data_IF_673238620034
#
_entry.id   IF_673238620034
#
_cell.length_a   1.000
_cell.length_b   1.000
_cell.length_c   1.000
_cell.angle_alpha   90.00
_cell.angle_beta   90.00
_cell.angle_gamma   90.00
#
_symmetry.space_group_name_H-M   'P 1'
#
loop_
_entity.id
_entity.type
_entity.pdbx_description
1 polymer ?
#
# COMPACT_ATOMS: atom_id res chain seq x y z
N UNK A 1 1.28 -6.77 12.63
CA UNK A 1 -0.12 -7.45 12.45
C UNK A 1 -0.33 -8.13 13.69
N UNK A 2 0.85 -9.30 13.57
CA UNK A 2 1.33 -10.23 14.71
C UNK A 2 1.16 -9.41 15.96
N UNK A 3 1.56 -8.39 16.09
CA UNK A 3 1.95 -7.65 17.43
C UNK A 3 0.54 -7.72 18.08
N UNK A 4 -0.36 -6.99 17.27
CA UNK A 4 -1.70 -6.55 17.68
C UNK A 4 -2.41 -7.46 17.79
N UNK A 5 -2.35 -8.76 17.36
CA UNK A 5 -3.29 -9.25 17.97
C UNK A 5 -2.58 -10.52 18.91
N UNK A 6 -1.80 -10.17 19.36
CA UNK A 6 -1.42 -10.58 20.52
C UNK A 6 -1.50 -9.73 21.65
N UNK A 7 -1.36 -8.09 21.25
CA UNK A 7 -1.32 -7.32 22.62
C UNK A 7 -3.29 -7.19 23.29
N UNK A 8 -3.96 -6.86 21.74
CA UNK A 8 -5.35 -6.52 21.99
C UNK A 8 -6.07 -7.79 21.97
N UNK A 9 -6.39 -7.68 23.28
CA UNK A 9 -7.61 -9.41 23.78
C UNK A 9 -8.56 -8.73 23.26
N UNK A 10 -9.14 -7.97 23.55
CA UNK A 10 -10.68 -6.96 23.02
C UNK A 10 -11.22 -6.96 21.30
N UNK A 11 -12.01 -7.65 21.07
CA UNK A 11 -12.42 -7.39 19.76
C UNK A 11 -12.28 -5.53 19.00
N UNK A 12 -11.69 -5.04 17.96
CA UNK A 12 -11.65 -4.00 17.98
C UNK A 12 -11.74 -3.79 16.59
N UNK A 13 -12.33 -2.31 16.03
CA UNK A 13 -12.01 -1.98 14.49
C UNK A 13 -10.40 -1.61 14.65
N UNK A 14 -9.21 -1.92 13.70
CA UNK A 14 -8.33 -1.42 13.59
C UNK A 14 -7.91 -0.85 12.12
N UNK A 15 -7.24 0.09 11.88
CA UNK A 15 -6.94 1.09 10.52
C UNK A 15 -5.63 1.12 10.64
N UNK A 16 -5.28 -0.06 9.60
CA UNK A 16 -3.58 -0.24 9.06
C UNK A 16 -3.43 0.94 7.99
N UNK A 17 -2.54 2.16 8.01
CA UNK A 17 -1.86 2.98 7.07
C UNK A 17 -0.58 2.44 6.92
N UNK A 18 -0.39 2.02 5.60
CA UNK A 18 0.79 1.83 4.61
C UNK A 18 0.99 1.91 3.38
N UNK A 19 1.76 1.77 3.05
CA UNK A 19 2.10 1.48 1.28
C UNK A 19 1.95 -0.08 0.98
N UNK A 20 1.98 -0.52 1.75
CA UNK A 20 1.92 -2.16 1.47
C UNK A 20 3.05 -2.31 0.68
N UNK A 21 4.12 -1.69 0.16
CA UNK A 21 5.47 -2.46 -0.35
C UNK A 21 6.34 -2.81 0.73
N UNK A 22 6.34 -3.76 0.92
CA UNK A 22 7.21 -5.27 1.71
C UNK A 22 7.77 -6.00 0.91
N UNK A 23 8.61 -6.37 1.03
CA UNK A 23 9.86 -7.94 0.44
C UNK A 23 9.21 -9.20 1.20
N UNK A 24 8.58 -8.79 2.58
CA UNK A 24 7.49 -10.13 3.23
C UNK A 24 6.10 -10.30 3.15
N UNK A 25 5.36 -11.28 2.93
CA UNK A 25 4.12 -11.41 2.84
C UNK A 25 3.33 -11.34 4.33
N UNK A 26 2.68 -10.15 4.27
CA UNK A 26 2.23 -9.89 5.43
C UNK A 26 0.15 -10.55 5.74
N UNK A 27 0.02 -11.36 4.12
CA UNK A 27 -1.18 -11.96 3.80
C UNK A 27 -1.70 -12.88 5.20
N UNK A 28 -1.02 -13.61 6.05
CA UNK A 28 -1.37 -14.34 6.87
C UNK A 28 -1.64 -13.74 8.33
N UNK A 29 -0.37 -12.97 8.81
CA UNK A 29 -0.62 -12.16 9.39
C UNK A 29 -2.08 -11.32 9.77
N UNK A 30 -2.40 -10.67 8.30
CA UNK A 30 -3.65 -9.84 7.93
C UNK A 30 -4.84 -10.67 7.95
N UNK A 31 -4.93 -11.90 7.62
CA UNK A 31 -6.43 -12.88 7.88
C UNK A 31 -6.09 -13.18 8.80
N UNK A 32 -5.64 -13.45 10.01
CA UNK A 32 -5.64 -13.73 11.30
C UNK A 32 -6.07 -12.45 12.30
N UNK A 33 -5.43 -11.57 11.68
CA UNK A 33 -5.77 -9.90 12.49
C UNK A 33 -7.14 -9.84 12.41
N UNK A 34 -7.81 -9.64 11.00
CA UNK A 34 -9.11 -9.47 10.50
C UNK A 34 -10.35 -10.57 11.51
N UNK A 35 -9.83 -11.67 11.60
CA UNK A 35 -10.83 -13.17 12.10
C UNK A 35 -10.96 -12.03 13.34
N UNK A 36 -9.91 -11.79 13.76
CA UNK A 36 -10.15 -11.32 15.71
C UNK A 36 -10.42 -9.92 15.53
N UNK A 37 -10.27 -8.74 15.02
CA UNK A 37 -10.35 -7.58 15.11
C UNK A 37 -11.22 -7.51 12.98
N UNK A 38 -11.41 -6.14 13.60
CA UNK A 38 -12.11 -5.29 12.23
C UNK A 38 -11.11 -4.79 11.63
N UNK A 39 -10.47 -5.17 10.59
CA UNK A 39 -9.57 -4.65 10.17
C UNK A 39 -9.21 -3.72 8.69
N UNK A 40 -8.88 -2.87 8.70
CA UNK A 40 -9.36 -2.22 7.68
C UNK A 40 -7.98 -1.87 7.10
N UNK A 41 -7.86 -1.57 5.55
CA UNK A 41 -6.49 -1.10 5.71
C UNK A 41 -6.59 0.02 4.54
N UNK A 42 -5.88 1.29 4.55
CA UNK A 42 -5.80 2.20 4.44
C UNK A 42 -4.48 2.57 3.72
N UNK A 43 -3.99 1.96 1.75
CA UNK A 43 -3.17 2.38 1.42
C UNK A 43 -2.80 3.51 0.90
N UNK A 44 -1.84 4.80 1.73
CA UNK A 44 -1.21 5.69 0.92
C UNK A 44 0.17 5.65 0.16
N UNK A 45 -0.04 6.29 -0.75
CA UNK A 45 0.90 6.30 -1.90
C UNK A 45 1.16 7.52 -2.71
N UNK A 46 2.47 7.92 -3.67
CA UNK A 46 2.39 8.79 -3.79
C UNK A 46 2.01 8.55 -5.21
N UNK A 47 1.88 9.74 -6.71
CA UNK A 47 1.85 9.56 -7.72
C UNK A 47 3.21 9.04 -8.01
N UNK A 48 4.29 9.45 -7.65
CA UNK A 48 5.94 9.23 -8.48
C UNK A 48 5.96 7.57 -8.10
N UNK A 49 5.34 6.70 -6.91
CA UNK A 49 5.61 5.25 -7.06
C UNK A 49 4.88 4.92 -7.80
N UNK A 50 3.79 5.26 -8.45
CA UNK A 50 2.66 5.28 -9.86
C UNK A 50 3.46 5.40 -10.86
N UNK A 51 4.25 6.62 -11.23
CA UNK A 51 4.09 6.95 -12.68
C UNK A 51 5.86 7.65 -12.55
N UNK A 52 6.37 7.34 -13.16
CA UNK A 52 8.02 8.17 -13.28
C UNK A 52 8.18 9.16 -14.51
N UNK A 53 8.48 10.44 -14.05
CA UNK A 53 8.09 11.72 -15.19
C UNK A 53 9.62 11.78 -16.09
N UNK A 54 9.60 11.92 -17.08
CA UNK A 54 10.36 12.08 -18.36
C UNK A 54 11.67 13.50 -17.57
N UNK A 55 12.11 13.37 -16.72
CA UNK A 55 13.13 14.38 -16.07
C UNK A 55 14.68 14.09 -16.32
N UNK A 56 15.18 12.87 -17.02
CA UNK A 56 16.13 12.99 -16.84
C UNK A 56 17.01 12.22 -15.82
N UNK A 57 17.81 12.40 -15.40
CA UNK A 57 18.63 11.35 -14.24
C UNK A 57 17.70 11.91 -12.96
N UNK A 58 17.32 11.03 -12.43
CA UNK A 58 16.87 11.49 -11.05
C UNK A 58 17.40 10.47 -9.68
N UNK A 59 17.90 11.24 -9.30
CA UNK A 59 18.68 10.40 -7.91
C UNK A 59 17.41 10.06 -6.90
N UNK A 60 17.13 8.62 -6.50
CA UNK A 60 16.44 8.08 -5.85
C UNK A 60 16.89 8.02 -4.64
N UNK A 61 16.52 7.82 -3.26
CA UNK A 61 17.13 7.27 -2.19
C UNK A 61 15.92 6.29 -1.25
N UNK A 62 16.64 4.91 -1.05
CA UNK A 62 15.90 3.83 -0.50
C UNK A 62 15.80 4.27 0.79
N UNK A 63 13.88 4.60 1.88
CA UNK A 63 13.67 4.85 2.98
C UNK A 63 14.54 4.22 3.80
N UNK A 64 14.17 2.81 3.59
CA UNK A 64 14.54 1.56 4.79
C UNK A 64 16.00 1.68 4.96
N UNK A 65 16.81 1.36 3.81
CA UNK A 65 18.63 0.91 3.80
C UNK A 65 19.49 2.87 3.73
N UNK A 66 18.71 3.38 3.17
CA UNK A 66 19.34 4.78 2.90
C UNK A 66 19.98 4.92 1.85
N UNK A 67 20.25 2.97 1.03
CA UNK A 67 20.79 3.24 -0.56
C UNK A 67 20.58 4.14 -1.64
N UNK A 68 21.46 5.10 -2.40
CA UNK A 68 21.13 5.96 -3.32
C UNK A 68 21.68 5.56 -4.83
N UNK A 69 20.51 5.42 -5.62
CA UNK A 69 20.86 5.35 -7.38
C UNK A 69 20.38 6.61 -7.93
N UNK A 70 21.15 6.25 -9.28
CA UNK A 70 20.34 7.23 -10.36
C UNK A 70 20.06 6.63 -11.27
N UNK A 71 18.61 7.13 -11.32
CA UNK A 71 17.59 6.04 -12.29
C UNK A 71 17.82 7.42 -13.33
N UNK A 72 17.59 6.50 -14.64
CA UNK A 72 17.40 7.43 -16.44
C UNK A 72 16.13 7.65 -16.43
N UNK A 73 15.86 8.17 -15.85
CA UNK A 73 13.69 8.66 -16.28
C UNK A 73 13.81 9.01 -17.81
N UNK A 74 14.51 9.17 -18.30
CA UNK A 74 14.40 9.66 -19.80
C UNK A 74 14.03 8.62 -20.46
N UNK A 75 14.30 7.21 -20.11
CA UNK A 75 14.74 5.93 -20.94
C UNK A 75 13.03 5.85 -20.69
N UNK A 76 12.50 5.22 -22.04
CA UNK A 76 10.73 5.04 -21.60
C UNK A 76 10.67 3.23 -21.42
N UNK A 77 11.74 2.68 -21.73
CA UNK A 77 11.99 1.37 -21.15
C UNK A 77 12.02 1.29 -19.82
N UNK A 78 12.66 2.36 -19.36
CA UNK A 78 12.67 2.49 -17.36
C UNK A 78 11.68 2.81 -17.00
N UNK A 79 10.82 4.11 -17.64
CA UNK A 79 9.24 4.27 -17.33
C UNK A 79 8.34 2.74 -17.00
N UNK A 80 8.54 2.43 -18.48
CA UNK A 80 7.55 1.30 -18.42
C UNK A 80 7.36 0.13 -17.88
N UNK A 81 8.76 -0.16 -17.89
CA UNK A 81 9.39 -1.17 -16.13
C UNK A 81 8.63 -0.93 -14.91
N UNK A 82 8.67 0.37 -14.18
CA UNK A 82 8.31 0.72 -13.30
C UNK A 82 6.93 0.75 -13.25
N UNK A 83 6.36 1.34 -14.48
CA UNK A 83 4.52 0.94 -14.46
C UNK A 83 4.00 -0.31 -14.08
N UNK A 84 4.53 -1.21 -15.28
CA UNK A 84 4.07 -2.60 -15.22
C UNK A 84 4.48 -3.61 -13.68
N UNK A 85 5.64 -2.90 -12.95
CA UNK A 85 5.84 -3.25 -11.35
C UNK A 85 4.81 -2.97 -10.57
N UNK A 86 4.41 -1.66 -10.71
CA UNK A 86 3.29 -0.83 -9.91
C UNK A 86 1.93 -1.91 -10.26
N UNK A 87 1.68 -1.80 -11.66
CA UNK A 87 0.49 -2.38 -11.60
C UNK A 87 0.15 -4.00 -11.29
N UNK A 88 1.19 -4.54 -11.23
CA UNK A 88 1.72 -6.16 -10.99
C UNK A 88 1.34 -6.37 -9.20
N UNK A 89 1.93 -5.04 -8.14
CA UNK A 89 2.18 -5.02 -7.07
C UNK A 89 0.49 -4.72 -6.49
N UNK A 90 0.15 -3.70 -7.40
CA UNK A 90 -1.22 -3.66 -6.67
C UNK A 90 -2.48 -4.53 -6.94
N UNK A 91 -2.06 -5.22 -8.16
CA UNK A 91 -2.81 -6.51 -8.55
C UNK A 91 -2.46 -7.40 -7.30
N UNK A 92 -1.47 -7.40 -6.74
CA UNK A 92 -0.85 -8.62 -5.76
C UNK A 92 -1.38 -8.07 -4.60
N UNK A 93 -1.44 -7.01 -4.44
CA UNK A 93 -2.31 -6.19 -2.78
C UNK A 93 -3.53 -6.12 -3.12
N UNK A 94 -4.81 -6.46 -3.94
CA UNK A 94 -5.47 -6.28 -3.92
C UNK A 94 -5.77 -7.64 -3.92
N UNK A 95 -5.51 -8.83 -4.39
CA UNK A 95 -5.66 -10.24 -4.64
C UNK A 95 -5.24 -10.33 -2.46
N UNK A 96 -4.29 -9.81 -2.40
CA UNK A 96 -4.08 -9.77 -0.35
C UNK A 96 -5.12 -9.68 0.08
N UNK A 97 -5.81 -8.19 -0.16
CA UNK A 97 -6.92 -7.84 0.83
C UNK A 97 -8.31 -8.99 0.65
N UNK A 98 -8.69 -9.62 -0.28
CA UNK A 98 -9.69 -9.85 -1.24
C UNK A 98 -9.74 -11.10 -0.41
N UNK A 99 -7.95 -11.95 -0.39
CA UNK A 99 -7.99 -13.34 0.21
C UNK A 99 -8.14 -13.02 1.49
N UNK A 100 -7.74 -12.15 2.21
CA UNK A 100 -8.04 -11.79 3.58
C UNK A 100 -9.98 -11.48 4.23
N UNK A 101 -10.18 -11.54 3.13
CA UNK A 101 -11.43 -10.66 3.49
C UNK A 101 -11.36 -9.35 3.88
N UNK A 102 -10.39 -8.22 3.76
CA UNK A 102 -10.10 -7.05 4.64
C UNK A 102 -10.16 -5.89 3.67
N UNK A 103 -11.64 -4.85 4.44
CA UNK A 103 -12.16 -3.96 4.06
C UNK A 103 -10.75 -2.92 3.41
N UNK A 104 -10.66 -2.48 2.42
CA UNK A 104 -9.33 -1.26 1.74
C UNK A 104 -9.72 -0.54 1.18
N UNK A 105 -9.17 0.42 1.16
CA UNK A 105 -9.07 1.72 0.28
C UNK A 105 -7.68 2.37 -0.58
N UNK A 106 -7.34 2.73 -1.30
CA UNK A 106 -5.94 3.14 -1.76
C UNK A 106 -6.39 4.72 -1.45
N UNK A 107 -5.62 5.69 -1.12
CA UNK A 107 -5.49 7.11 -1.14
C UNK A 107 -4.27 7.50 -1.96
N UNK A 108 -4.53 8.73 -2.46
CA UNK A 108 -3.28 9.14 -3.52
C UNK A 108 -2.56 9.98 -2.64
N UNK A 109 -1.54 10.55 -2.04
CA UNK A 109 -1.48 11.65 -1.69
C UNK A 109 -1.27 13.44 -1.97
N UNK A 110 -1.60 13.55 -3.16
CA UNK A 110 -2.34 14.08 -4.04
C UNK A 110 -3.91 14.62 -4.00
N UNK A 111 -4.48 13.76 -3.30
CA UNK A 111 -6.04 13.22 -3.65
C UNK A 111 -6.56 13.96 -2.26
N UNK A 112 -7.81 14.31 -2.54
CA UNK A 112 -8.55 14.50 -1.34
C UNK A 112 -8.84 13.14 -0.23
N UNK A 113 -8.03 13.30 0.92
CA UNK A 113 -8.29 11.99 1.55
C UNK A 113 -10.06 11.59 2.41
N UNK A 114 -10.50 12.34 2.57
CA UNK A 114 -11.32 13.05 3.15
C UNK A 114 -12.60 12.22 2.61
N UNK A 115 -12.43 12.15 1.37
CA UNK A 115 -13.65 11.64 0.69
C UNK A 115 -13.43 9.97 0.33
N UNK A 116 -12.53 9.45 0.42
CA UNK A 116 -12.00 8.11 0.43
C UNK A 116 -12.23 7.52 1.66
N UNK A 117 -11.86 8.28 2.59
CA UNK A 117 -12.37 7.82 4.10
C UNK A 117 -13.77 7.98 4.30
N UNK A 118 -14.38 8.24 4.05
CA UNK A 118 -15.99 8.46 4.01
C UNK A 118 -16.98 8.02 2.73
N UNK A 119 -16.40 7.36 2.34
CA UNK A 119 -16.93 6.22 1.13
C UNK A 119 -16.25 4.81 1.94
N UNK A 120 -15.28 4.66 2.18
CA UNK A 120 -14.67 3.52 3.23
C UNK A 120 -16.03 3.12 4.15
N UNK A 121 -16.50 4.09 4.65
CA UNK A 121 -16.95 4.23 6.14
C UNK A 121 -18.52 4.04 5.36
N UNK A 122 -18.69 4.57 4.32
CA UNK A 122 -20.43 4.45 3.76
C UNK A 122 -20.46 3.20 3.54
N UNK A 123 -19.60 2.08 2.78
CA UNK A 123 -19.95 0.99 2.21
C UNK A 123 -19.69 0.17 3.65
N UNK A 124 -19.52 0.29 5.18
CA UNK A 124 -19.77 -0.73 5.87
C UNK A 124 -20.91 -0.53 6.35
N UNK A 125 -22.13 0.62 6.35
CA UNK A 125 -23.54 0.88 6.98
C UNK A 125 -24.39 0.43 5.78
#
# INVERSE_FOLDING_TARGET
LEYLTNVMKRRCTAFVLSDFIDQESFKNAMTIANRKHDLVAVQVYDRRVEELPPVGLMKIRDAETGHEQWIDTSSRAVRRAHHDWWVNKQAELNETFTKSNVDNVSVRTDQDYVKALMNLFAKRN
#
